data_IF_056155209232
#
_entry.id   IF_056155209232
#
_cell.length_a   1.000
_cell.length_b   1.000
_cell.length_c   1.000
_cell.angle_alpha   90.00
_cell.angle_beta   90.00
_cell.angle_gamma   90.00
#
_symmetry.space_group_name_H-M   'P 1'
#
loop_
_entity.id
_entity.type
_entity.pdbx_description
1 polymer ?
#
# COMPACT_ATOMS: atom_id res chain seq x y z
N UNK A 1 -14.51 27.25 6.13
CA UNK A 1 -14.26 27.42 7.91
C UNK A 1 -14.00 26.10 7.98
N UNK A 2 -12.72 25.30 8.68
CA UNK A 2 -12.55 24.11 8.91
C UNK A 2 -13.79 23.37 10.02
N UNK A 3 -13.91 22.23 9.86
CA UNK A 3 -14.74 21.52 10.49
C UNK A 3 -14.26 21.04 12.22
N UNK A 4 -15.50 21.23 13.30
CA UNK A 4 -15.11 20.81 14.14
C UNK A 4 -13.96 19.96 14.10
N UNK A 5 -14.19 18.88 13.43
CA UNK A 5 -13.37 17.11 13.29
C UNK A 5 -12.11 18.06 13.06
N UNK A 6 -11.64 18.38 11.90
CA UNK A 6 -10.75 19.35 11.37
C UNK A 6 -9.83 19.53 12.60
N UNK A 7 -10.48 20.71 13.54
CA UNK A 7 -9.80 20.99 14.40
C UNK A 7 -9.58 19.57 15.44
N UNK A 8 -10.27 19.11 15.57
CA UNK A 8 -9.49 18.16 16.72
C UNK A 8 -8.40 17.28 15.86
N UNK A 9 -8.93 17.08 14.64
CA UNK A 9 -7.20 16.26 14.14
C UNK A 9 -5.96 17.22 13.99
N UNK A 10 -6.44 18.27 13.62
CA UNK A 10 -5.11 18.88 13.38
C UNK A 10 -4.64 19.31 15.22
N UNK A 11 -5.07 19.44 15.95
CA UNK A 11 -4.61 19.31 17.27
C UNK A 11 -3.83 18.04 17.56
N UNK A 12 -4.47 16.68 17.51
CA UNK A 12 -3.64 15.55 17.37
C UNK A 12 -2.65 15.53 16.53
N UNK A 13 -2.48 16.08 15.68
CA UNK A 13 -1.17 16.10 14.54
C UNK A 13 -0.49 16.92 15.77
N UNK A 14 -0.72 18.23 16.41
CA UNK A 14 0.57 18.89 17.06
C UNK A 14 1.17 18.10 17.94
N UNK A 15 -0.01 17.55 18.70
CA UNK A 15 0.01 17.11 20.48
C UNK A 15 -0.01 15.44 19.79
N UNK A 16 0.59 14.66 20.01
CA UNK A 16 0.03 13.53 20.23
C UNK A 16 -0.08 13.16 21.79
N UNK A 17 -1.03 12.03 21.91
CA UNK A 17 -1.21 11.56 22.76
C UNK A 17 -1.74 12.62 23.96
N UNK A 18 -2.56 12.92 23.36
CA UNK A 18 -3.68 14.52 24.06
C UNK A 18 -5.02 13.29 25.06
N UNK A 19 -4.85 14.38 26.19
CA UNK A 19 -6.23 13.72 26.94
C UNK A 19 -7.96 14.37 26.13
N UNK A 20 -9.03 14.13 26.40
CA UNK A 20 -10.22 14.83 26.05
C UNK A 20 -10.16 16.01 26.69
N UNK A 21 -9.59 16.13 27.98
CA UNK A 21 -9.78 17.51 28.26
C UNK A 21 -8.90 18.85 28.00
N UNK A 22 -7.64 18.42 27.83
CA UNK A 22 -6.45 19.07 27.07
C UNK A 22 -7.24 18.83 25.50
N UNK A 23 -7.80 18.52 24.81
CA UNK A 23 -8.52 18.82 23.45
C UNK A 23 -9.67 19.27 23.33
N UNK A 24 -10.78 18.95 24.60
CA UNK A 24 -11.85 20.21 24.86
C UNK A 24 -11.38 21.66 25.00
N UNK A 25 -10.01 21.81 25.70
CA UNK A 25 -9.65 23.26 25.78
C UNK A 25 -8.94 24.03 24.43
N UNK A 26 -8.12 23.08 23.93
CA UNK A 26 -7.72 23.29 22.78
C UNK A 26 -8.28 23.84 21.58
N UNK A 27 -10.00 23.07 21.22
CA UNK A 27 -10.62 23.17 20.43
C UNK A 27 -12.54 24.20 20.57
N UNK A 28 -11.68 24.50 22.12
CA UNK A 28 -12.99 25.39 22.66
C UNK A 28 -14.30 25.13 22.45
N UNK A 29 -14.65 23.51 23.15
CA UNK A 29 -15.52 23.09 23.76
C UNK A 29 -16.30 21.80 24.61
N UNK A 30 -16.97 21.87 25.02
CA UNK A 30 -16.77 20.74 26.07
C UNK A 30 -16.67 19.53 25.89
N UNK A 31 -15.72 18.86 27.17
CA UNK A 31 -15.42 17.40 26.56
C UNK A 31 -16.81 16.37 26.37
N UNK A 32 -18.12 16.26 26.31
CA UNK A 32 -18.96 15.37 25.83
C UNK A 32 -18.96 15.86 24.77
N UNK A 33 -18.81 17.57 23.74
CA UNK A 33 -18.78 17.32 22.98
C UNK A 33 -17.81 17.04 21.74
N UNK A 34 -16.61 16.62 22.13
CA UNK A 34 -15.02 16.59 22.25
C UNK A 34 -15.51 14.86 21.80
N UNK A 35 -15.65 13.96 23.10
CA UNK A 35 -16.15 12.62 23.46
C UNK A 35 -17.17 11.87 21.84
N UNK A 36 -18.06 12.81 21.15
CA UNK A 36 -18.65 12.73 20.06
C UNK A 36 -18.18 12.55 18.89
N UNK A 37 -16.75 13.32 18.96
CA UNK A 37 -16.40 13.74 17.62
C UNK A 37 -15.12 12.24 17.61
N UNK A 38 -14.64 11.97 19.00
CA UNK A 38 -13.33 11.05 19.27
C UNK A 38 -14.25 9.69 18.66
N UNK A 39 -15.21 9.33 19.36
CA UNK A 39 -16.06 8.27 19.14
C UNK A 39 -16.18 8.14 17.19
N UNK A 40 -16.59 9.04 16.43
CA UNK A 40 -17.01 8.90 15.31
C UNK A 40 -15.79 8.59 14.60
N UNK A 41 -14.69 9.65 15.05
CA UNK A 41 -13.44 9.47 14.57
C UNK A 41 -12.13 7.65 14.74
N UNK A 42 -13.04 7.50 15.80
CA UNK A 42 -12.27 6.34 16.06
C UNK A 42 -12.74 4.88 15.11
N UNK A 43 -14.24 5.32 14.67
CA UNK A 43 -15.05 4.38 13.99
C UNK A 43 -14.79 4.66 12.19
N UNK A 44 -14.16 5.64 12.02
CA UNK A 44 -13.44 6.20 11.02
C UNK A 44 -11.90 5.85 10.81
N UNK A 45 -11.45 5.40 11.39
CA UNK A 45 -10.47 4.45 11.37
C UNK A 45 -9.12 5.57 11.70
N UNK A 46 -9.26 6.88 12.05
CA UNK A 46 -8.82 7.98 12.51
C UNK A 46 -7.76 8.47 12.94
N UNK A 47 -8.46 8.32 14.06
CA UNK A 47 -7.44 8.25 15.57
C UNK A 47 -7.50 6.81 16.42
N UNK A 48 -6.79 6.44 17.45
CA UNK A 48 -6.94 5.63 18.73
C UNK A 48 -6.91 6.42 19.73
N UNK A 49 -6.93 5.26 21.06
CA UNK A 49 -6.66 5.75 22.23
C UNK A 49 -6.63 4.60 22.92
N UNK A 50 -5.16 5.10 23.59
CA UNK A 50 -4.32 4.47 24.44
C UNK A 50 -4.59 5.08 26.38
N UNK A 51 -4.95 3.90 26.95
CA UNK A 51 -4.58 4.14 28.55
C UNK A 51 -3.42 4.16 28.76
N UNK A 52 -3.07 5.59 29.50
CA UNK A 52 -2.17 5.90 30.43
C UNK A 52 -1.73 6.10 31.67
N UNK A 53 -1.36 5.29 32.88
CA UNK A 53 -0.97 5.43 33.72
C UNK A 53 -0.06 6.70 34.29
N UNK A 54 -0.47 7.45 35.27
CA UNK A 54 0.14 8.38 35.48
C UNK A 54 0.11 8.37 37.39
N UNK A 55 1.04 8.28 37.75
CA UNK A 55 1.30 7.78 39.39
C UNK A 55 0.23 7.41 39.90
N UNK A 56 -0.40 6.96 41.02
CA UNK A 56 -1.45 6.35 41.72
C UNK A 56 -3.15 6.78 41.22
N UNK A 57 -4.02 5.78 40.74
CA UNK A 57 -5.27 5.96 39.93
C UNK A 57 -5.55 5.26 39.54
N UNK A 58 -6.94 5.48 38.81
CA UNK A 58 -7.29 5.07 37.92
C UNK A 58 -6.64 5.83 35.90
N UNK A 59 -6.43 4.67 35.28
CA UNK A 59 -5.34 5.15 34.17
C UNK A 59 -6.17 6.26 33.40
N UNK A 60 -5.36 7.18 32.85
CA UNK A 60 -6.40 8.01 31.42
C UNK A 60 -6.30 7.95 30.33
N UNK A 61 -7.42 8.05 29.24
CA UNK A 61 -7.45 7.97 28.05
C UNK A 61 -6.41 8.89 27.50
N UNK A 62 -5.44 9.02 26.55
CA UNK A 62 -4.79 9.54 25.74
C UNK A 62 -5.16 9.21 24.49
N UNK A 63 -5.07 10.59 23.24
CA UNK A 63 -5.80 9.82 21.75
C UNK A 63 -4.80 10.16 20.95
N UNK A 64 -4.40 9.55 20.21
CA UNK A 64 -3.01 10.25 18.72
C UNK A 64 -4.23 9.78 17.42
N UNK A 65 -3.56 10.13 16.13
CA UNK A 65 -3.77 9.88 14.97
C UNK A 65 -3.16 8.43 15.10
N UNK A 66 -3.93 7.76 13.71
CA UNK A 66 -3.68 6.57 13.36
C UNK A 66 -3.15 6.57 12.27
N UNK A 67 -2.22 5.81 11.59
CA UNK A 67 -1.35 5.78 9.95
C UNK A 67 -2.39 6.95 9.06
N UNK A 68 -3.60 5.99 8.95
CA UNK A 68 -4.95 6.90 8.27
C UNK A 68 -5.45 8.02 8.43
N UNK A 69 -4.83 8.49 9.83
CA UNK A 69 -5.01 9.78 10.14
C UNK A 69 -4.21 10.59 10.03
N UNK A 70 -3.38 10.27 9.99
CA UNK A 70 -1.98 11.25 9.72
C UNK A 70 -2.05 11.42 8.05
N UNK A 71 -2.36 10.79 7.37
CA UNK A 71 -2.62 10.65 5.52
C UNK A 71 -3.61 11.44 5.38
N UNK A 72 -4.29 11.79 6.23
CA UNK A 72 -5.51 13.59 6.21
C UNK A 72 -4.69 14.46 6.18
N UNK A 73 -3.85 14.62 6.98
CA UNK A 73 -2.60 15.80 6.13
C UNK A 73 -1.40 15.84 4.82
N UNK A 74 -1.42 16.66 4.31
CA UNK A 74 -0.30 16.91 3.40
C UNK A 74 0.64 16.34 3.46
N UNK A 75 0.63 14.78 2.44
CA UNK A 75 1.76 13.98 2.40
C UNK A 75 2.73 14.60 1.30
N UNK A 76 4.15 14.33 1.28
CA UNK A 76 4.80 14.73 0.03
C UNK A 76 5.98 13.83 -0.12
N UNK A 77 4.92 12.26 -0.25
CA UNK A 77 6.03 11.13 -0.23
C UNK A 77 6.42 10.41 -1.54
N UNK A 78 5.26 10.70 -2.46
CA UNK A 78 5.35 10.38 -4.04
C UNK A 78 6.44 11.36 -4.50
N UNK A 79 6.61 12.77 -4.37
CA UNK A 79 7.41 14.24 -4.79
C UNK A 79 9.20 13.61 -3.83
N UNK A 80 9.16 13.37 -2.75
CA UNK A 80 10.10 12.90 -2.28
C UNK A 80 10.93 11.54 -3.08
N UNK A 81 10.12 10.21 -2.94
CA UNK A 81 10.61 9.20 -4.06
C UNK A 81 10.92 9.30 -5.38
N UNK A 82 9.88 10.06 -5.96
CA UNK A 82 10.55 10.43 -7.49
C UNK A 82 11.35 11.55 -7.39
N UNK A 83 12.23 12.05 -6.87
CA UNK A 83 13.68 13.14 -6.38
C UNK A 83 14.80 12.10 -6.59
N UNK A 84 14.74 10.91 -5.32
CA UNK A 84 15.41 10.01 -4.92
C UNK A 84 15.62 8.77 -6.33
N UNK A 85 14.35 8.30 -6.50
CA UNK A 85 14.52 7.27 -8.03
C UNK A 85 15.49 7.98 -9.05
N UNK A 86 15.20 9.48 -9.07
CA UNK A 86 15.35 10.02 -10.54
C UNK A 86 17.03 10.22 -9.65
N UNK A 87 17.84 10.80 -8.82
CA UNK A 87 18.83 10.84 -8.48
C UNK A 87 20.21 9.58 -8.15
N UNK A 88 19.25 7.91 -8.14
CA UNK A 88 19.46 6.58 -8.06
C UNK A 88 19.71 6.33 -9.75
N UNK A 89 19.27 7.38 -10.68
CA UNK A 89 19.20 6.52 -11.68
C UNK A 89 20.38 7.51 -12.58
N UNK A 90 20.30 8.61 -12.00
CA UNK A 90 21.75 9.16 -12.27
C UNK A 90 23.21 9.43 -11.75
N UNK A 91 23.20 8.29 -10.37
CA UNK A 91 24.22 8.05 -9.77
C UNK A 91 24.25 6.58 -10.33
N UNK A 92 24.20 6.07 -10.35
CA UNK A 92 23.87 4.04 -10.82
C UNK A 92 23.55 4.04 -12.36
N UNK A 93 24.12 2.67 -13.07
CA UNK A 93 24.22 2.06 -14.23
C UNK A 93 22.70 1.66 -14.35
N UNK A 94 21.75 1.91 -15.26
CA UNK A 94 20.50 1.27 -15.48
C UNK A 94 20.46 -0.25 -15.20
N UNK A 95 20.98 -1.11 -15.66
CA UNK A 95 20.87 -2.38 -15.28
C UNK A 95 20.67 -2.83 -13.46
N UNK A 96 21.86 -1.88 -12.99
CA UNK A 96 21.78 -2.24 -11.10
C UNK A 96 20.23 -1.66 -10.61
N UNK A 97 19.58 -0.41 -11.29
CA UNK A 97 18.33 -0.11 -10.81
C UNK A 97 17.62 -0.79 -10.63
N UNK A 98 17.27 -1.84 -12.35
CA UNK A 98 15.97 -2.34 -12.24
C UNK A 98 16.75 -3.95 -11.84
N UNK A 99 18.31 -4.40 -10.91
CA UNK A 99 18.34 -5.30 -10.67
C UNK A 99 17.34 -5.10 -8.74
N UNK A 100 17.80 -3.54 -8.48
CA UNK A 100 17.41 -3.42 -7.29
C UNK A 100 15.21 -3.07 -7.18
N UNK A 101 14.94 -3.07 -8.05
CA UNK A 101 13.13 -3.32 -8.29
C UNK A 101 12.89 -4.71 -8.23
N UNK A 102 13.88 -5.50 -8.77
CA UNK A 102 13.62 -6.96 -9.35
C UNK A 102 13.80 -7.60 -7.75
N UNK A 103 14.88 -6.87 -6.97
CA UNK A 103 15.41 -7.84 -5.44
C UNK A 103 14.03 -7.74 -4.69
N UNK A 104 13.13 -6.43 -4.58
CA UNK A 104 12.13 -5.62 -3.74
C UNK A 104 11.18 -6.81 -4.40
N UNK A 105 11.04 -6.86 -5.40
CA UNK A 105 9.70 -8.18 -5.78
C UNK A 105 10.18 -9.67 -5.24
N UNK A 106 11.35 -9.78 -5.50
CA UNK A 106 12.49 -11.08 -5.24
C UNK A 106 11.60 -11.73 -3.68
N UNK A 107 12.31 -10.48 -2.57
CA UNK A 107 12.06 -10.56 -1.27
C UNK A 107 10.97 -10.52 -0.85
N UNK A 108 9.15 -9.79 -0.96
CA UNK A 108 8.22 -10.09 -1.32
C UNK A 108 7.61 -11.10 -1.29
N UNK A 109 8.22 -11.93 -2.83
CA UNK A 109 7.83 -12.94 -3.02
C UNK A 109 7.27 -14.49 -1.75
N UNK A 110 9.48 -13.85 -1.28
CA UNK A 110 10.22 -15.03 -0.57
C UNK A 110 9.34 -15.28 0.56
N UNK A 111 8.51 -14.16 1.45
CA UNK A 111 7.95 -14.25 2.25
C UNK A 111 6.53 -15.33 2.33
N UNK A 112 6.33 -15.45 0.96
CA UNK A 112 4.81 -16.36 0.78
C UNK A 112 5.42 -17.53 -0.11
N UNK A 113 6.76 -18.14 -0.02
CA UNK A 113 6.56 -19.20 -0.91
C UNK A 113 6.70 -20.50 0.31
N UNK A 114 6.63 -20.88 1.02
CA UNK A 114 6.12 -21.68 1.57
C UNK A 114 4.26 -21.79 1.53
N UNK A 115 3.43 -20.98 1.27
CA UNK A 115 2.09 -20.89 1.46
C UNK A 115 1.98 -21.23 0.35
N UNK A 116 2.52 -21.31 -1.64
CA UNK A 116 2.53 -21.72 -2.26
C UNK A 116 2.64 -22.94 -2.76
N UNK A 117 3.27 -23.55 -2.05
CA UNK A 117 3.51 -25.25 -2.21
C UNK A 117 2.45 -25.83 -2.11
N UNK A 118 2.53 -26.76 -3.58
CA UNK A 118 1.71 -27.56 -3.58
C UNK A 118 0.01 -27.50 -4.10
N UNK A 119 -0.03 -26.16 -4.58
CA UNK A 119 -0.96 -25.84 -5.42
C UNK A 119 -0.82 -25.48 -6.34
N UNK A 120 -2.18 -25.97 -6.81
CA UNK A 120 -2.44 -25.75 -8.89
C UNK A 120 -1.75 -24.28 -8.81
N UNK A 121 -2.17 -23.96 -10.61
CA UNK A 121 -1.50 -23.31 -10.75
C UNK A 121 -2.76 -21.79 -11.04
N UNK A 122 -4.18 -22.58 -11.02
CA UNK A 122 -5.20 -21.51 -10.83
C UNK A 122 -5.33 -20.96 -9.04
N UNK A 123 -4.71 -21.65 -8.18
CA UNK A 123 -4.64 -21.76 -6.80
C UNK A 123 -3.66 -20.66 -6.54
N UNK A 124 -2.48 -20.29 -7.24
CA UNK A 124 -1.28 -19.76 -7.07
C UNK A 124 -2.11 -18.50 -7.89
N UNK A 125 -2.72 -18.79 -8.81
CA UNK A 125 -2.87 -17.11 -9.46
C UNK A 125 -4.12 -16.38 -8.65
N UNK A 126 -4.98 -17.13 -7.95
CA UNK A 126 -5.67 -15.87 -6.76
C UNK A 126 -4.92 -15.85 -5.85
N UNK A 127 -4.03 -16.62 -5.08
CA UNK A 127 -2.91 -16.38 -4.10
C UNK A 127 -2.47 -14.94 -5.17
N UNK A 128 -1.90 -15.29 -6.49
CA UNK A 128 -0.87 -13.53 -6.26
C UNK A 128 -1.82 -12.55 -6.54
N UNK A 129 -3.71 -12.79 -6.87
CA UNK A 129 -4.39 -11.67 -7.37
C UNK A 129 -4.20 -11.15 -5.90
N UNK A 130 -4.60 -12.06 -4.43
CA UNK A 130 -4.74 -11.46 -3.30
C UNK A 130 -3.62 -10.50 -2.94
N UNK A 131 -2.45 -11.17 -2.55
CA UNK A 131 -0.84 -10.85 -2.52
C UNK A 131 -1.22 -9.01 -3.32
N UNK A 132 -1.31 -9.09 -4.78
CA UNK A 132 -0.65 -8.05 -5.35
C UNK A 132 -2.08 -6.73 -4.75
N UNK A 133 -3.49 -7.25 -4.10
CA UNK A 133 -4.59 -6.37 -3.75
C UNK A 133 -3.67 -6.39 -2.29
N UNK A 134 -3.06 -6.79 -1.89
CA UNK A 134 -2.69 -6.16 -0.41
C UNK A 134 -1.48 -4.88 -0.65
N UNK A 135 -0.39 -5.12 -1.78
CA UNK A 135 -0.01 -4.37 -2.36
C UNK A 135 -1.13 -3.27 -3.17
N UNK A 136 -2.46 -2.78 -3.28
CA UNK A 136 -3.00 -2.15 -3.16
C UNK A 136 -3.24 -2.03 -5.45
N UNK A 137 -3.00 -2.59 -5.40
CA UNK A 137 -3.07 -3.37 -7.09
C UNK A 137 -4.98 -3.90 -7.46
N UNK A 138 -5.35 -3.59 -8.38
CA UNK A 138 -6.84 -4.20 -8.76
C UNK A 138 -6.50 -5.36 -9.62
N UNK A 139 -6.42 -6.90 -9.24
CA UNK A 139 -5.92 -7.58 -10.16
C UNK A 139 -7.12 -8.54 -10.52
N UNK A 140 -7.30 -9.04 -11.93
CA UNK A 140 -7.92 -9.88 -12.04
C UNK A 140 -7.34 -10.77 -13.20
N UNK A 141 -7.75 -12.16 -13.57
CA UNK A 141 -7.09 -13.12 -14.66
C UNK A 141 -7.81 -13.80 -14.97
N UNK A 142 -7.55 -14.23 -16.57
CA UNK A 142 -8.90 -15.24 -16.85
C UNK A 142 -7.85 -16.29 -17.87
N UNK A 143 -8.10 -17.70 -17.69
CA UNK A 143 -7.91 -18.54 -18.85
C UNK A 143 -8.85 -18.27 -20.31
N UNK A 144 -7.44 -18.73 -21.01
CA UNK A 144 -7.49 -18.44 -22.62
C UNK A 144 -6.92 -19.43 -23.14
N UNK A 145 -8.13 -21.07 -23.38
CA UNK A 145 -7.17 -21.64 -24.02
C UNK A 145 -6.32 -22.54 -23.06
N UNK A 146 -4.77 -22.70 -23.36
CA UNK A 146 -4.05 -22.76 -22.78
C UNK A 146 -3.03 -21.74 -21.95
N UNK A 147 -3.48 -20.73 -21.81
CA UNK A 147 -3.01 -19.96 -21.30
C UNK A 147 -3.36 -18.67 -20.31
N UNK A 148 -3.01 -18.36 -19.43
CA UNK A 148 -3.72 -17.16 -18.37
C UNK A 148 -3.32 -15.92 -18.54
N UNK A 149 -4.02 -14.76 -18.62
CA UNK A 149 -4.08 -13.61 -18.61
C UNK A 149 -4.19 -13.13 -17.29
N UNK A 150 -3.58 -12.34 -17.06
CA UNK A 150 -3.23 -11.31 -16.02
C UNK A 150 -3.76 -9.69 -15.73
N UNK A 151 -4.85 -9.21 -15.59
CA UNK A 151 -4.92 -7.98 -15.54
C UNK A 151 -4.84 -7.26 -14.58
N UNK A 152 -3.42 -6.30 -14.54
CA UNK A 152 -3.67 -5.04 -13.60
C UNK A 152 -4.77 -3.97 -13.76
N UNK A 153 -5.52 -3.92 -13.48
CA UNK A 153 -6.65 -2.47 -13.83
C UNK A 153 -6.82 -1.70 -13.22
N UNK A 154 -5.82 -2.07 -11.78
CA UNK A 154 -5.43 -0.45 -11.06
C UNK A 154 -3.98 -0.65 -10.44
N UNK A 155 -3.22 0.09 -11.00
CA UNK A 155 -1.60 -0.12 -10.37
C UNK A 155 -1.12 1.50 -9.75
N UNK A 156 -0.75 1.04 -8.50
CA UNK A 156 -0.83 2.08 -6.84
C UNK A 156 0.67 2.52 -8.15
N UNK A 157 1.26 2.24 -8.41
CA UNK A 157 2.66 2.46 -9.11
C UNK A 157 2.61 3.30 -9.86
N UNK A 158 1.25 3.80 -10.81
CA UNK A 158 1.18 4.66 -12.28
C UNK A 158 2.02 5.87 -12.05
N UNK A 159 1.49 6.77 -10.91
CA UNK A 159 2.48 8.14 -11.14
C UNK A 159 3.74 8.22 -11.18
N UNK A 160 4.39 7.04 -10.48
CA UNK A 160 6.10 6.77 -10.28
C UNK A 160 5.97 6.30 -11.44
N UNK A 161 5.80 5.34 -12.26
CA UNK A 161 6.02 4.41 -13.14
C UNK A 161 6.32 5.70 -14.83
N UNK A 162 5.12 6.87 -14.51
CA UNK A 162 5.15 7.22 -15.44
C UNK A 162 6.94 7.86 -16.04
N UNK A 163 7.68 8.14 -14.70
CA UNK A 163 8.84 8.85 -14.74
C UNK A 163 10.01 8.00 -14.62
N UNK A 164 9.71 6.37 -13.59
CA UNK A 164 10.63 5.66 -13.34
C UNK A 164 9.78 3.88 -14.10
N UNK A 165 9.63 4.22 -15.24
CA UNK A 165 8.71 2.57 -15.73
C UNK A 165 9.56 1.23 -15.29
N UNK A 166 10.63 1.80 -14.69
CA UNK A 166 11.63 0.51 -14.08
C UNK A 166 11.05 0.12 -12.81
N UNK A 167 10.22 0.97 -11.79
CA UNK A 167 9.38 0.27 -11.31
C UNK A 167 8.25 -0.91 -11.49
N UNK A 168 8.11 -1.15 -12.63
CA UNK A 168 7.09 -1.93 -13.45
C UNK A 168 7.73 -3.06 -13.96
N UNK A 169 9.09 -3.17 -13.32
CA UNK A 169 9.27 -4.79 -12.65
C UNK A 169 9.31 -5.25 -12.08
N UNK A 170 8.50 -4.71 -10.84
CA UNK A 170 8.41 -5.25 -9.17
C UNK A 170 7.16 -5.81 -9.24
N UNK A 171 5.95 -5.78 -10.09
CA UNK A 171 4.56 -6.53 -10.22
C UNK A 171 4.93 -7.69 -11.19
N UNK A 172 5.88 -7.59 -12.07
CA UNK A 172 5.92 -8.41 -13.56
C UNK A 172 6.86 -9.63 -13.34
N UNK A 173 8.48 -9.29 -12.05
CA UNK A 173 9.11 -10.00 -11.36
C UNK A 173 8.08 -10.91 -10.09
N UNK A 174 7.55 -10.27 -9.56
CA UNK A 174 6.41 -11.02 -8.49
C UNK A 174 5.84 -12.01 -8.92
N UNK A 175 4.74 -11.33 -9.85
CA UNK A 175 4.03 -12.61 -10.54
C UNK A 175 4.60 -13.97 -11.24
N UNK A 176 5.88 -13.83 -12.06
CA UNK A 176 7.06 -14.50 -12.45
C UNK A 176 7.35 -15.56 -11.51
N UNK A 177 7.55 -14.96 -10.33
CA UNK A 177 8.29 -15.93 -8.96
C UNK A 177 7.41 -16.70 -8.56
N UNK A 178 5.85 -16.20 -8.61
CA UNK A 178 5.15 -16.75 -7.80
C UNK A 178 4.26 -17.85 -8.21
N UNK A 179 4.47 -17.40 -9.25
CA UNK A 179 3.76 -19.03 -10.54
C UNK A 179 4.91 -19.79 -11.22
N UNK A 180 6.03 -19.29 -10.48
CA UNK A 180 7.41 -20.01 -11.75
C UNK A 180 7.31 -20.42 -12.76
N UNK A 181 6.82 -18.92 -13.61
CA UNK A 181 6.29 -19.39 -14.78
C UNK A 181 7.03 -17.64 -15.14
N UNK A 182 7.59 -17.19 -16.43
CA UNK A 182 8.20 -15.97 -17.25
C UNK A 182 6.21 -15.62 -17.34
N UNK A 183 6.13 -14.26 -16.78
CA UNK A 183 4.90 -13.51 -17.20
C UNK A 183 5.25 -12.64 -18.18
N UNK A 184 5.02 -12.60 -19.33
CA UNK A 184 4.93 -11.56 -20.34
C UNK A 184 4.00 -10.64 -20.41
N UNK A 185 4.52 -9.35 -20.34
CA UNK A 185 3.58 -8.05 -20.59
C UNK A 185 3.78 -7.82 -22.02
N UNK A 186 2.37 -7.76 -22.46
CA UNK A 186 1.34 -7.53 -23.65
C UNK A 186 0.87 -6.45 -23.69
N UNK A 187 0.40 -6.03 -22.71
CA UNK A 187 -0.01 -4.32 -22.92
C UNK A 187 0.06 -3.62 -21.80
N UNK A 188 0.96 -2.82 -21.47
CA UNK A 188 1.09 -1.87 -20.83
C UNK A 188 -0.04 -0.27 -20.66
N UNK A 189 -0.44 0.11 -19.36
CA UNK A 189 -1.45 1.59 -19.38
C UNK A 189 -0.52 3.08 -19.51
N UNK A 190 0.96 2.59 -19.32
CA UNK A 190 1.98 3.91 -19.98
C UNK A 190 2.09 3.41 -21.20
N UNK A 191 2.24 2.83 -22.06
CA UNK A 191 1.68 2.83 -23.70
C UNK A 191 0.61 3.01 -24.26
N UNK A 192 -0.48 3.56 -23.39
CA UNK A 192 -1.61 3.92 -23.91
C UNK A 192 -3.00 2.96 -23.74
N UNK A 193 -2.48 1.73 -23.13
CA UNK A 193 -3.30 0.81 -22.67
C UNK A 193 -4.55 1.51 -21.97
N UNK A 194 -5.46 0.42 -21.67
CA UNK A 194 -6.21 0.73 -20.54
C UNK A 194 -5.94 0.53 -19.49
N UNK A 195 -4.82 -0.88 -19.06
CA UNK A 195 -4.41 -1.49 -18.09
C UNK A 195 -2.94 -2.43 -18.34
N UNK A 196 -2.50 -2.76 -17.51
CA UNK A 196 -1.06 -3.90 -17.86
C UNK A 196 -1.66 -5.19 -18.16
N UNK A 197 -1.53 -5.97 -18.92
CA UNK A 197 -1.82 -7.26 -19.11
C UNK A 197 -0.71 -8.21 -19.14
N UNK A 198 -0.21 -9.35 -18.61
CA UNK A 198 0.67 -10.35 -18.27
C UNK A 198 -0.26 -11.58 -19.10
N UNK A 199 0.42 -12.02 -19.31
CA UNK A 199 0.63 -13.65 -20.19
C UNK A 199 1.34 -14.83 -19.93
N UNK A 200 0.65 -15.99 -19.04
CA UNK A 200 1.38 -16.60 -18.52
C UNK A 200 1.04 -18.06 -18.97
N UNK A 201 2.11 -18.39 -20.13
CA UNK A 201 2.11 -19.90 -20.57
C UNK A 201 2.53 -20.98 -19.45
N UNK A 202 1.75 -22.07 -18.73
CA UNK A 202 2.29 -23.47 -18.05
C UNK A 202 3.01 -24.18 -19.73
N UNK A 203 4.61 -24.91 -19.48
CA UNK A 203 5.39 -25.19 -19.97
C UNK A 203 4.39 -26.52 -19.93
N UNK A 204 3.62 -27.25 -21.53
CA UNK A 204 3.39 -28.59 -20.94
C UNK A 204 4.45 -29.39 -20.68
N UNK A 205 4.35 -29.91 -19.29
CA UNK A 205 5.09 -31.06 -18.30
C UNK A 205 4.90 -32.83 -19.52
N UNK A 206 5.58 -32.70 -20.31
CA UNK A 206 5.67 -34.19 -21.32
C UNK A 206 6.34 -34.99 -19.97
N UNK A 207 5.49 -35.68 -19.59
CA UNK A 207 5.40 -36.80 -18.58
C UNK A 207 6.10 -38.35 -19.58
#
# INVERSE_FOLDING_TARGET
MKSRKDKILQTLLRKPKITINELAEAVDINPISVRHHLTNLQMEGLIEAEEVRHGVGRPRLVYSLTEEGMERFPTKYLRLTTRLLAQMKESMPGPLVTKLFNQVAEDLASEYTSQIQGLSMEERLEFVKELLAQEGFTVEWEKKGSEYQIHEISCPYYQIGIAHPEVCTVDQTLISKMLALPANKVRCILDGGTHCTYVVQPVAVKI
#
